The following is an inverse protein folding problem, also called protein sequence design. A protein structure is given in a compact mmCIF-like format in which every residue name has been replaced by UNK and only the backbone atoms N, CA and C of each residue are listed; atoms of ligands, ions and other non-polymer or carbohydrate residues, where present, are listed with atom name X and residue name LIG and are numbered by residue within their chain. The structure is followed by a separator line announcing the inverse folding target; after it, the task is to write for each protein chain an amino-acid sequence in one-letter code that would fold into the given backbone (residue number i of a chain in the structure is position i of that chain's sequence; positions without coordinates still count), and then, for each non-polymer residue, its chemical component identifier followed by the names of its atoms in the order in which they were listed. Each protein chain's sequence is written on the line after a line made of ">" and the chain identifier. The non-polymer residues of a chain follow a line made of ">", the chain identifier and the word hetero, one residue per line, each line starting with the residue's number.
data_IF_429963116724
#
_entry.id   IF_429963116724
#
_cell.length_a   1.000
_cell.length_b   1.000
_cell.length_c   1.000
_cell.angle_alpha   90.00
_cell.angle_beta   90.00
_cell.angle_gamma   90.00
#
_symmetry.space_group_name_H-M   'P 1'
#
loop_
_entity.id
_entity.type
_entity.pdbx_description
1 polymer ?
#
# COMPACT_ATOMS: atom_id res chain seq x y z
N UNK A 1 -8.41 -20.54 12.59
CA UNK A 1 -7.26 -20.48 11.60
C UNK A 1 -6.45 -19.63 11.92
N UNK A 2 -5.35 -19.76 11.68
CA UNK A 2 -4.04 -19.40 12.26
C UNK A 2 -3.62 -18.88 10.41
N UNK A 3 -3.84 -17.85 10.67
CA UNK A 3 -3.50 -16.96 9.25
C UNK A 3 -2.32 -16.75 8.77
N UNK A 4 -1.04 -17.56 9.38
CA UNK A 4 0.29 -17.28 8.85
C UNK A 4 0.91 -16.14 8.54
N UNK A 5 0.54 -15.13 9.46
CA UNK A 5 0.70 -13.90 9.32
C UNK A 5 2.11 -13.74 10.47
N UNK A 6 3.34 -14.22 10.23
CA UNK A 6 4.33 -14.27 10.13
C UNK A 6 5.20 -14.10 9.48
N UNK A 7 4.95 -12.57 8.84
CA UNK A 7 5.78 -11.84 8.00
C UNK A 7 6.94 -11.54 9.03
N UNK A 8 8.42 -12.02 8.57
CA UNK A 8 9.42 -12.02 8.97
C UNK A 8 9.77 -10.08 9.44
N UNK A 9 9.42 -9.60 10.39
CA UNK A 9 9.94 -8.47 10.61
C UNK A 9 11.15 -7.82 10.02
N UNK A 10 11.28 -7.35 8.96
CA UNK A 10 12.04 -6.73 8.06
C UNK A 10 12.30 -5.15 8.45
N UNK A 11 12.77 -5.23 9.77
CA UNK A 11 12.95 -3.69 10.26
C UNK A 11 14.64 -3.79 10.81
N UNK A 12 15.15 -3.05 9.89
CA UNK A 12 16.36 -2.82 9.80
C UNK A 12 16.68 -1.38 10.56
N UNK A 13 16.13 -0.92 11.24
CA UNK A 13 16.07 0.50 11.49
C UNK A 13 17.23 0.42 13.02
N UNK A 14 17.12 1.59 13.39
CA UNK A 14 17.70 1.95 14.81
C UNK A 14 16.53 3.18 15.56
N UNK A 15 15.21 2.77 15.43
CA UNK A 15 14.25 3.53 16.02
C UNK A 15 14.11 3.13 17.42
N UNK A 16 14.10 4.39 18.82
CA UNK A 16 12.86 4.51 20.15
C UNK A 16 12.26 2.96 20.26
N UNK A 17 12.53 2.83 21.56
CA UNK A 17 11.72 1.69 22.10
C UNK A 17 10.10 2.20 21.95
N UNK A 18 9.87 3.51 22.22
CA UNK A 18 8.52 4.13 21.91
C UNK A 18 8.41 3.71 20.59
N UNK A 19 9.08 3.90 19.82
CA UNK A 19 8.72 4.08 17.87
C UNK A 19 8.36 2.57 18.20
N UNK A 20 8.93 1.42 18.43
CA UNK A 20 8.74 -0.26 18.19
C UNK A 20 7.46 -0.34 18.79
N UNK A 21 6.95 0.02 20.26
CA UNK A 21 6.13 0.10 20.37
C UNK A 21 5.03 0.52 19.88
N UNK A 22 5.02 1.66 19.27
CA UNK A 22 3.93 1.95 18.52
C UNK A 22 3.56 1.57 17.40
N UNK A 23 4.62 0.64 16.75
CA UNK A 23 4.42 -0.03 15.40
C UNK A 23 4.14 -1.19 15.66
N UNK A 24 4.41 -2.02 17.03
CA UNK A 24 3.58 -3.25 17.32
C UNK A 24 2.02 -3.13 17.70
N UNK A 25 1.61 -1.84 18.13
CA UNK A 25 0.31 -1.36 18.30
C UNK A 25 -0.98 -1.16 17.18
N UNK A 26 0.30 -0.38 16.09
CA UNK A 26 -0.19 -0.49 14.73
C UNK A 26 -0.78 -2.15 13.94
N UNK A 27 0.33 -2.71 14.17
CA UNK A 27 0.26 -4.20 13.88
C UNK A 27 -1.00 -4.98 14.55
N UNK A 28 -0.91 -4.92 15.39
CA UNK A 28 -1.69 -5.93 16.10
C UNK A 28 -3.48 -4.99 15.88
N UNK A 29 -3.90 -3.92 15.87
CA UNK A 29 -4.86 -3.41 15.57
C UNK A 29 -4.63 -3.16 13.92
N UNK A 30 -4.35 -3.30 12.89
CA UNK A 30 -4.42 -3.96 11.80
C UNK A 30 -4.58 -5.35 11.57
N UNK A 31 -3.98 -6.64 12.28
CA UNK A 31 -4.34 -7.17 11.89
C UNK A 31 -5.75 -8.02 12.68
N UNK A 32 -6.00 -7.25 13.56
CA UNK A 32 -8.05 -7.55 14.35
C UNK A 32 -8.99 -6.89 13.43
N UNK A 33 -8.52 -5.92 12.31
CA UNK A 33 -9.41 -5.17 11.73
C UNK A 33 -9.20 -5.31 10.26
N UNK A 34 -8.65 -6.43 9.99
CA UNK A 34 -8.15 -6.69 8.67
C UNK A 34 -9.15 -6.46 7.79
N UNK A 35 -9.94 -6.54 6.38
CA UNK A 35 -10.41 -7.23 5.43
C UNK A 35 -9.47 -7.12 4.44
N UNK A 36 -10.00 -8.76 3.82
CA UNK A 36 -9.23 -9.10 2.85
C UNK A 36 -10.50 -9.29 1.74
N UNK A 37 -10.01 -8.09 0.36
CA UNK A 37 -11.23 -8.42 -0.54
C UNK A 37 -10.89 -9.77 -1.70
N UNK A 38 -11.73 -10.44 -2.00
CA UNK A 38 -11.80 -11.11 -2.90
C UNK A 38 -12.14 -10.45 -4.16
N UNK A 39 -10.60 -10.07 -4.73
CA UNK A 39 -10.86 -9.42 -6.41
C UNK A 39 -10.33 -10.44 -7.34
N UNK A 40 -11.55 -10.28 -8.42
CA UNK A 40 -11.25 -11.02 -9.43
C UNK A 40 -10.48 -9.75 -10.91
N UNK A 41 -9.71 -10.80 -11.33
CA UNK A 41 -9.02 -10.03 -12.71
C UNK A 41 -10.50 -8.91 -13.14
N UNK A 42 -9.94 -8.01 -13.26
CA UNK A 42 -10.96 -6.50 -13.89
C UNK A 42 -11.75 -5.73 -13.04
N UNK A 43 -11.71 -6.61 -11.35
CA UNK A 43 -12.79 -5.49 -9.74
C UNK A 43 -11.60 -4.69 -10.07
N UNK A 44 -12.06 -2.95 -10.01
CA UNK A 44 -11.41 -1.90 -9.42
C UNK A 44 -11.51 -1.82 -7.90
N UNK A 45 -10.39 -1.68 -7.41
CA UNK A 45 -10.70 -1.33 -6.17
C UNK A 45 -9.90 -0.18 -5.45
N UNK A 46 -10.83 1.07 -5.07
CA UNK A 46 -10.66 2.67 -4.57
C UNK A 46 -10.53 1.75 -3.16
N UNK A 47 -8.75 2.61 -2.72
CA UNK A 47 -8.77 2.83 -1.57
C UNK A 47 -8.35 4.18 -1.10
N UNK A 48 -9.20 4.86 0.09
CA UNK A 48 -8.58 5.97 0.62
C UNK A 48 -7.22 6.34 1.59
N UNK A 49 -6.17 6.21 1.00
CA UNK A 49 -4.52 6.29 1.53
C UNK A 49 -4.63 7.19 2.75
N UNK A 50 -5.68 7.78 3.37
CA UNK A 50 -5.65 8.54 4.48
C UNK A 50 -6.42 7.62 5.71
N UNK A 51 -7.20 6.79 5.33
CA UNK A 51 -8.32 6.10 6.21
C UNK A 51 -7.93 4.89 5.73
N UNK A 52 -7.58 4.42 5.35
CA UNK A 52 -6.72 3.04 4.95
C UNK A 52 -5.56 2.30 4.90
N UNK A 53 -5.10 1.40 6.05
CA UNK A 53 -3.20 0.93 5.69
C UNK A 53 -3.55 -0.48 4.72
N UNK A 54 -2.79 -0.66 3.59
CA UNK A 54 -3.10 -1.60 2.46
C UNK A 54 -1.95 -2.41 2.57
N UNK A 55 -1.88 -4.11 2.78
CA UNK A 55 -1.00 -4.53 2.49
C UNK A 55 -0.87 -5.46 1.43
N UNK A 56 -0.44 -6.61 1.14
CA UNK A 56 -0.26 -7.64 0.09
C UNK A 56 0.54 -8.96 1.13
N UNK A 57 -0.15 -10.10 1.02
CA UNK A 57 0.77 -11.50 1.54
C UNK A 57 1.80 -11.75 0.37
N UNK A 58 2.72 -12.73 0.62
CA UNK A 58 3.48 -12.93 -0.38
C UNK A 58 3.07 -14.21 -0.98
N UNK A 59 3.41 -14.21 -2.24
CA UNK A 59 3.15 -15.44 -3.30
C UNK A 59 4.12 -15.69 -4.14
N UNK A 60 3.66 -16.71 -4.47
CA UNK A 60 5.02 -17.32 -5.66
C UNK A 60 4.01 -17.36 -6.67
N UNK A 61 4.98 -16.33 -7.78
CA UNK A 61 4.88 -16.23 -8.71
C UNK A 61 4.59 -17.45 -9.69
N UNK A 62 3.65 -18.47 -10.23
CA UNK A 62 3.68 -19.47 -11.11
C UNK A 62 3.78 -19.12 -12.59
N UNK A 63 4.44 -19.83 -13.54
CA UNK A 63 4.79 -19.40 -14.98
C UNK A 63 3.59 -19.14 -16.07
N UNK A 64 2.10 -19.90 -15.49
CA UNK A 64 0.66 -19.46 -16.05
C UNK A 64 0.25 -18.85 -15.36
N UNK A 65 0.26 -17.61 -14.33
CA UNK A 65 -0.69 -16.83 -13.71
C UNK A 65 0.52 -16.01 -13.08
N UNK A 66 0.45 -15.06 -14.12
CA UNK A 66 0.72 -13.25 -13.61
C UNK A 66 0.13 -12.27 -12.92
N UNK A 67 0.56 -12.08 -11.74
CA UNK A 67 -0.73 -10.98 -11.14
C UNK A 67 -0.38 -9.50 -11.42
N UNK A 68 -0.67 -8.78 -12.70
CA UNK A 68 -1.00 -7.68 -13.05
C UNK A 68 -1.88 -6.69 -12.39
N UNK A 69 -0.97 -5.78 -11.01
CA UNK A 69 -2.36 -4.53 -10.81
C UNK A 69 -1.63 -3.44 -11.02
N UNK A 70 -2.65 -2.94 -11.62
CA UNK A 70 -2.39 -1.42 -12.54
C UNK A 70 -2.75 -0.32 -11.12
N UNK A 71 -1.73 0.15 -10.49
CA UNK A 71 -2.35 1.31 -9.12
C UNK A 71 -1.90 2.82 -9.94
N UNK A 72 -3.48 3.68 -9.35
CA UNK A 72 -3.50 4.88 -10.07
C UNK A 72 -3.73 5.71 -8.75
N UNK A 73 -3.05 6.88 -8.55
CA UNK A 73 -3.35 8.17 -7.56
C UNK A 73 -3.98 8.95 -7.88
N UNK A 74 -5.19 9.20 -6.88
CA UNK A 74 -6.82 9.76 -7.82
C UNK A 74 -7.09 10.82 -6.95
N UNK A 75 -6.96 11.87 -7.02
CA UNK A 75 -8.05 13.01 -6.04
C UNK A 75 -8.92 13.69 -6.85
N UNK A 76 -10.05 13.97 -6.14
CA UNK A 76 -11.32 14.37 -6.65
C UNK A 76 -11.54 16.10 -5.86
N UNK A 77 -11.46 17.05 -6.22
CA UNK A 77 -11.11 18.40 -5.58
C UNK A 77 -12.63 18.45 -4.52
N UNK A 78 -13.39 18.04 -5.01
CA UNK A 78 -14.92 18.17 -4.45
C UNK A 78 -14.92 17.54 -3.64
N UNK A 79 -14.57 16.29 -3.42
CA UNK A 79 -14.54 15.26 -2.53
C UNK A 79 -13.67 14.79 -1.18
N UNK A 80 -12.60 15.64 -1.87
CA UNK A 80 -11.17 15.20 -0.91
C UNK A 80 -11.47 15.39 0.43
N UNK A 81 -10.99 14.88 1.58
CA UNK A 81 -10.85 15.43 2.72
C UNK A 81 -9.66 16.60 3.35
N UNK A 82 -10.70 17.35 4.14
CA UNK A 82 -9.45 18.50 4.65
C UNK A 82 -8.33 17.55 5.10
N UNK A 83 -7.04 18.25 4.84
CA UNK A 83 -6.24 17.45 5.33
C UNK A 83 -5.34 18.20 6.19
N UNK A 84 -5.24 17.87 7.42
CA UNK A 84 -4.36 18.41 9.02
C UNK A 84 -3.57 19.35 8.52
N UNK A 85 -2.91 20.47 8.73
CA UNK A 85 -1.61 21.05 7.87
C UNK A 85 -0.50 20.68 7.96
N UNK A 86 -0.22 19.73 9.19
CA UNK A 86 0.94 19.02 8.86
C UNK A 86 1.32 18.20 8.20
N UNK A 87 0.10 17.89 7.24
CA UNK A 87 0.10 16.73 6.30
C UNK A 87 0.08 17.56 4.77
N UNK A 88 -0.20 18.95 5.11
CA UNK A 88 -0.33 19.52 3.35
C UNK A 88 0.69 19.97 3.08
N UNK A 89 1.96 20.09 3.81
CA UNK A 89 3.22 20.21 2.74
C UNK A 89 3.79 19.10 2.02
N UNK A 90 3.48 17.70 2.64
CA UNK A 90 4.01 16.56 2.21
C UNK A 90 3.09 16.37 1.00
N UNK A 91 1.69 16.49 0.83
CA UNK A 91 0.82 16.08 -0.48
C UNK A 91 0.94 17.12 -1.21
N UNK A 92 1.21 18.73 -1.13
CA UNK A 92 1.39 19.81 -2.01
C UNK A 92 2.78 19.24 -3.35
N UNK A 93 3.83 18.27 -2.49
CA UNK A 93 4.73 17.73 -3.37
C UNK A 93 4.47 16.94 -4.10
N UNK A 94 3.58 16.03 -4.08
CA UNK A 94 2.97 14.88 -4.78
C UNK A 94 2.43 15.42 -5.45
N UNK A 95 1.61 16.14 -5.19
CA UNK A 95 -0.13 16.42 -6.21
C UNK A 95 0.33 17.60 -7.28
N UNK A 96 0.77 18.65 -6.56
CA UNK A 96 1.29 19.88 -7.71
C UNK A 96 2.54 19.91 -7.90
N UNK A 97 3.50 19.45 -7.24
CA UNK A 97 5.03 19.26 -7.67
C UNK A 97 5.30 18.17 -8.54
N UNK A 98 4.65 17.15 -8.84
CA UNK A 98 4.48 15.91 -9.65
C UNK A 98 6.07 15.17 -9.43
N UNK A 99 6.65 15.10 -7.70
CA UNK A 99 8.18 15.00 -7.54
C UNK A 99 8.02 13.48 -7.77
N UNK A 100 7.37 12.48 -7.71
CA UNK A 100 7.04 11.25 -7.73
C UNK A 100 7.44 10.59 -9.52
N UNK A 101 6.92 11.83 -10.77
CA UNK A 101 7.14 11.44 -11.70
C UNK A 101 5.76 10.74 -12.20
N UNK A 102 5.52 10.45 -13.27
CA UNK A 102 4.77 9.33 -14.19
C UNK A 102 5.83 8.08 -14.08
N UNK A 103 5.21 7.00 -13.40
CA UNK A 103 6.00 5.61 -13.13
C UNK A 103 4.68 4.82 -13.38
N UNK A 104 5.29 4.52 -14.57
CA UNK A 104 4.20 3.25 -15.41
C UNK A 104 5.29 1.91 -14.94
N UNK A 105 4.29 1.22 -14.03
CA UNK A 105 4.67 -0.49 -13.71
C UNK A 105 4.00 -1.25 -14.42
N UNK A 106 3.72 -1.07 -15.37
CA UNK A 106 3.63 -1.88 -16.79
C UNK A 106 5.05 -2.46 -17.54
N UNK A 107 6.17 -3.02 -16.59
CA UNK A 107 6.41 -3.93 -17.41
C UNK A 107 5.64 -5.12 -18.09
N UNK A 108 6.04 -5.34 -19.52
CA UNK A 108 5.31 -6.44 -20.28
C UNK A 108 6.93 -7.13 -20.17
N UNK A 109 6.59 -8.39 -19.10
CA UNK A 109 7.69 -9.26 -18.66
C UNK A 109 7.66 -9.96 -20.07
N UNK A 110 8.57 -9.23 -21.57
CA UNK A 110 9.33 -10.13 -22.55
C UNK A 110 10.11 -11.55 -22.16
N UNK A 111 9.37 -12.27 -22.39
CA UNK A 111 10.28 -13.60 -22.58
C UNK A 111 11.65 -13.58 -23.29
N UNK A 112 12.05 -13.42 -22.36
CA UNK A 112 13.78 -13.60 -22.71
C UNK A 112 14.42 -15.22 -22.07
N UNK A 113 14.24 -16.37 -22.52
CA UNK A 113 14.90 -17.71 -22.41
C UNK A 113 15.93 -17.72 -20.91
#
# INVERSE_FOLDING_TARGET
>A
MNLGLCGKRFWRGTGSDDQRYALDVIEDIARRNQVVPDTEPGDPLFVNNYGALHAREAFVELQEALSYLVRMWLKNPALAWKLPRPLQQGYVRIDEGNELGERWNVVAVLMVV
#
